data_IF_945601235630
#
_entry.id   IF_945601235630
#
_cell.length_a   1.000
_cell.length_b   1.000
_cell.length_c   1.000
_cell.angle_alpha   90.00
_cell.angle_beta   90.00
_cell.angle_gamma   90.00
#
_symmetry.space_group_name_H-M   'P 1'
#
loop_
_entity.id
_entity.type
_entity.pdbx_description
1 polymer ?
#
# COMPACT_ATOMS: atom_id res chain seq x y z
N UNK A 1 4.72 3.01 -17.79
CA UNK A 1 4.33 2.77 -16.87
C UNK A 1 5.03 2.03 -16.09
N UNK A 2 5.23 2.22 -14.75
CA UNK A 2 6.07 0.92 -14.05
C UNK A 2 4.75 0.49 -12.65
N UNK A 3 5.01 -0.68 -12.46
CA UNK A 3 4.14 -1.41 -11.46
C UNK A 3 4.87 -2.43 -10.48
N UNK A 4 5.18 -2.10 -9.20
CA UNK A 4 6.06 -2.91 -7.87
C UNK A 4 5.22 -3.12 -6.89
N UNK A 5 4.82 -4.57 -7.29
CA UNK A 5 4.09 -5.97 -6.28
C UNK A 5 5.63 -6.32 -5.51
N UNK A 6 4.47 -5.79 -4.30
CA UNK A 6 5.61 -6.26 -3.02
C UNK A 6 5.18 -7.09 -1.54
N UNK A 7 6.00 -7.88 -0.89
CA UNK A 7 5.41 -7.37 0.39
C UNK A 7 6.52 -7.56 1.37
N UNK A 8 6.34 -6.60 2.55
CA UNK A 8 7.49 -5.61 3.46
C UNK A 8 7.43 -6.87 4.70
N UNK A 9 8.37 -7.30 5.37
CA UNK A 9 8.13 -8.06 6.29
C UNK A 9 7.62 -7.29 7.51
N UNK A 10 6.84 -8.47 8.14
CA UNK A 10 5.66 -8.01 9.36
C UNK A 10 6.74 -7.46 10.50
N UNK A 11 6.76 -6.19 10.95
CA UNK A 11 7.45 -5.72 12.19
C UNK A 11 6.69 -6.24 13.55
N UNK A 12 5.57 -6.44 13.42
CA UNK A 12 4.78 -6.88 14.71
C UNK A 12 5.67 -8.31 15.71
N UNK A 13 6.01 -9.34 14.78
CA UNK A 13 6.46 -10.67 14.85
C UNK A 13 7.97 -11.31 14.57
N UNK A 14 8.42 -9.55 14.04
CA UNK A 14 10.21 -9.86 13.08
C UNK A 14 10.64 -8.74 13.46
N UNK A 15 11.55 -8.43 13.07
CA UNK A 15 12.81 -7.24 13.76
C UNK A 15 12.50 -6.05 12.91
N UNK A 16 11.95 -4.91 13.45
CA UNK A 16 11.24 -4.00 12.69
C UNK A 16 12.68 -2.85 12.14
N UNK A 17 13.36 -3.25 12.50
CA UNK A 17 14.22 -2.70 11.33
C UNK A 17 14.71 -3.01 9.56
N UNK A 18 13.60 -4.61 9.70
CA UNK A 18 14.25 -5.15 8.28
C UNK A 18 12.65 -4.62 7.49
N UNK A 19 11.62 -4.00 8.45
CA UNK A 19 10.77 -3.65 7.57
C UNK A 19 10.75 -2.51 7.10
N UNK A 20 11.52 -1.13 8.03
CA UNK A 20 12.19 -0.10 8.16
C UNK A 20 12.64 -0.20 6.92
N UNK A 21 14.20 -1.16 5.86
CA UNK A 21 14.43 -1.04 5.51
C UNK A 21 13.94 -1.77 3.85
N UNK A 22 13.25 -2.21 4.20
CA UNK A 22 12.22 -2.97 2.60
C UNK A 22 11.45 -1.30 2.69
N UNK A 23 10.82 -0.68 3.21
CA UNK A 23 10.32 0.59 3.02
C UNK A 23 11.58 1.95 2.44
N UNK A 24 12.54 1.88 3.06
CA UNK A 24 13.68 2.60 2.18
C UNK A 24 13.80 1.64 0.60
N UNK A 25 14.11 0.28 0.52
CA UNK A 25 14.22 -0.09 -0.55
C UNK A 25 13.41 0.12 -1.37
N UNK A 26 11.98 0.28 -1.09
CA UNK A 26 10.95 0.69 -2.17
C UNK A 26 11.12 2.04 -2.54
N UNK A 27 11.63 3.36 -1.71
CA UNK A 27 11.94 4.11 -1.85
C UNK A 27 13.01 4.34 -2.65
N UNK A 28 13.83 3.98 -2.54
CA UNK A 28 15.01 3.44 -3.58
C UNK A 28 14.43 3.26 -5.11
N UNK A 29 13.95 2.89 -5.47
CA UNK A 29 13.01 2.12 -6.40
C UNK A 29 12.26 2.99 -7.13
N UNK A 30 11.74 3.84 -6.26
CA UNK A 30 10.52 5.02 -6.70
C UNK A 30 11.44 6.42 -6.99
N UNK A 31 12.48 6.38 -6.65
CA UNK A 31 13.57 7.42 -6.83
C UNK A 31 14.53 7.21 -8.01
N UNK A 32 14.13 6.06 -8.65
CA UNK A 32 14.89 5.64 -9.60
C UNK A 32 13.96 5.27 -10.91
N UNK A 33 13.05 5.65 -10.87
CA UNK A 33 11.57 5.05 -11.95
C UNK A 33 10.97 6.44 -12.41
N UNK A 34 11.35 6.81 -13.59
CA UNK A 34 11.02 7.96 -14.59
C UNK A 34 9.34 7.51 -14.75
N UNK A 35 8.32 8.84 -14.75
CA UNK A 35 7.09 8.21 -15.33
C UNK A 35 6.05 7.64 -14.44
N UNK A 36 5.07 7.30 -14.88
CA UNK A 36 3.78 6.29 -13.95
C UNK A 36 4.48 5.54 -13.16
N UNK A 37 4.31 5.60 -11.84
CA UNK A 37 4.79 4.27 -11.07
C UNK A 37 3.65 3.70 -9.94
N UNK A 38 3.32 3.00 -10.23
CA UNK A 38 2.39 2.27 -9.34
C UNK A 38 3.50 1.19 -8.11
N UNK A 39 2.67 1.88 -7.01
CA UNK A 39 3.38 0.64 -5.97
C UNK A 39 2.23 -0.08 -5.28
N UNK A 40 2.50 -1.66 -4.80
CA UNK A 40 1.10 -2.58 -4.57
C UNK A 40 1.43 -3.78 -3.79
N UNK A 41 0.60 -4.22 -2.52
CA UNK A 41 0.67 -4.97 -1.80
C UNK A 41 0.63 -4.86 -0.31
N UNK A 42 0.67 -6.22 0.36
CA UNK A 42 0.89 -5.86 1.63
C UNK A 42 2.47 -5.23 2.46
N UNK A 43 2.01 -3.96 2.51
CA UNK A 43 3.38 -3.10 3.38
C UNK A 43 3.77 -3.58 4.88
N UNK A 44 2.62 -4.45 5.06
CA UNK A 44 2.51 -3.81 6.97
C UNK A 44 2.66 -3.15 7.80
N UNK A 45 1.97 -1.77 6.99
CA UNK A 45 2.00 -0.90 7.33
C UNK A 45 0.68 -0.33 7.53
N UNK A 46 0.46 0.35 8.97
CA UNK A 46 -0.78 1.28 9.12
C UNK A 46 -0.97 2.61 8.48
N UNK A 47 -1.60 3.08 7.79
CA UNK A 47 -1.90 4.76 7.10
C UNK A 47 -1.12 5.74 8.07
N UNK A 48 -1.55 5.31 9.39
CA UNK A 48 -0.66 6.65 10.68
C UNK A 48 0.48 6.09 11.10
N UNK A 49 1.32 4.74 10.86
CA UNK A 49 2.72 4.91 10.68
C UNK A 49 3.72 5.76 10.36
N UNK A 50 4.61 6.38 11.30
CA UNK A 50 5.10 7.62 11.29
C UNK A 50 5.65 7.14 9.76
N UNK A 51 6.91 6.01 9.88
CA UNK A 51 7.90 5.90 8.83
C UNK A 51 7.11 5.29 7.73
N UNK A 52 5.76 5.12 7.85
CA UNK A 52 5.15 5.09 6.57
C UNK A 52 4.43 5.88 5.69
N UNK A 53 4.22 7.04 6.69
CA UNK A 53 3.96 8.81 5.73
C UNK A 53 4.71 9.43 5.57
N UNK A 54 6.05 8.55 6.36
CA UNK A 54 7.71 9.69 5.84
C UNK A 54 7.93 9.04 4.74
N UNK A 55 7.56 7.53 4.39
CA UNK A 55 7.75 6.45 2.76
C UNK A 55 7.33 7.64 1.63
N UNK A 56 5.97 7.95 2.11
CA UNK A 56 4.96 8.16 1.18
C UNK A 56 5.10 9.84 0.52
N UNK A 57 5.47 10.36 1.86
CA UNK A 57 5.94 12.10 1.25
C UNK A 57 7.21 11.90 0.32
N UNK A 58 7.96 11.37 0.94
CA UNK A 58 10.04 11.46 0.18
C UNK A 58 9.50 10.36 -1.26
N UNK A 59 9.15 9.39 -1.19
CA UNK A 59 8.36 8.84 -2.77
C UNK A 59 7.71 9.40 -4.11
N UNK A 60 6.82 10.63 -2.61
CA UNK A 60 5.74 11.49 -4.01
C UNK A 60 5.05 9.88 -3.97
N UNK A 61 4.71 8.98 -4.27
CA UNK A 61 3.64 8.40 -3.77
C UNK A 61 2.56 8.52 -3.15
N UNK A 62 1.08 8.53 -3.46
CA UNK A 62 -0.24 8.44 -2.59
C UNK A 62 -0.94 7.43 -2.91
N UNK A 63 -1.49 6.96 -1.33
CA UNK A 63 -2.33 5.77 -1.51
C UNK A 63 -3.55 5.97 -2.14
N UNK A 64 -4.41 5.01 -2.72
CA UNK A 64 -5.42 5.07 -3.56
C UNK A 64 -6.63 5.40 -2.45
N UNK A 65 -6.80 5.41 -1.19
CA UNK A 65 -7.75 5.00 0.06
C UNK A 65 -7.44 6.74 0.21
N UNK A 66 -6.19 7.44 0.02
CA UNK A 66 -6.33 8.70 0.32
C UNK A 66 -6.57 9.64 -0.81
N UNK A 67 -6.63 9.35 -2.16
CA UNK A 67 -6.32 9.79 -3.24
C UNK A 67 -8.22 9.94 -3.13
N UNK A 68 -9.20 8.57 -2.58
CA UNK A 68 -10.19 9.00 -3.40
C UNK A 68 -10.99 9.16 -2.34
N UNK A 69 -10.36 9.37 -0.92
CA UNK A 69 -10.98 10.22 0.45
C UNK A 69 -12.05 8.82 1.02
N UNK A 70 -11.68 7.43 0.72
CA UNK A 70 -12.67 6.51 0.84
C UNK A 70 -12.45 5.94 2.24
N UNK A 71 -11.27 6.50 3.39
CA UNK A 71 -11.23 6.30 4.65
C UNK A 71 -10.44 4.64 4.34
N UNK A 72 -10.02 4.07 5.68
CA UNK A 72 -8.94 3.07 5.15
C UNK A 72 -9.35 2.03 6.22
N UNK A 73 -10.25 1.30 5.20
CA UNK A 73 -10.87 -0.20 4.99
C UNK A 73 -9.27 -1.24 5.49
N UNK A 74 -10.12 -2.07 6.73
CA UNK A 74 -9.66 -3.22 7.37
C UNK A 74 -8.83 -4.07 5.74
N UNK A 75 -7.84 -4.46 5.82
CA UNK A 75 -7.69 -5.81 4.63
C UNK A 75 -7.30 -7.16 5.60
N UNK A 76 -6.56 -6.98 6.46
CA UNK A 76 -5.98 -7.88 7.28
C UNK A 76 -7.28 -8.36 8.52
N UNK A 77 -7.18 -9.58 9.24
CA UNK A 77 -7.78 -9.80 10.62
C UNK A 77 -9.11 -9.72 10.27
N UNK A 78 -10.06 -10.03 9.45
CA UNK A 78 -12.09 -10.40 9.29
C UNK A 78 -11.87 -11.83 9.83
N UNK A 79 -11.86 -11.64 11.19
CA UNK A 79 -11.93 -13.29 11.46
C UNK A 79 -13.06 -12.96 12.64
N UNK A 80 -13.58 -14.28 13.50
CA UNK A 80 -14.76 -13.90 14.19
C UNK A 80 -14.13 -13.58 15.90
N UNK A 81 -12.90 -13.68 15.71
CA UNK A 81 -11.88 -13.88 16.89
C UNK A 81 -11.17 -12.29 16.73
N UNK A 82 -10.75 -11.57 15.91
CA UNK A 82 -9.73 -10.91 15.42
C UNK A 82 -10.43 -9.17 16.03
N UNK A 83 -9.67 -8.15 16.79
CA UNK A 83 -9.98 -6.77 16.44
C UNK A 83 -9.76 -6.28 15.19
N UNK A 84 -10.59 -5.24 15.92
CA UNK A 84 -10.53 -4.36 14.15
C UNK A 84 -9.86 -4.75 12.96
N UNK A 85 -10.48 -4.91 11.85
CA UNK A 85 -9.19 -5.01 10.69
C UNK A 85 -8.28 -4.13 10.60
N UNK A 86 -7.15 -4.84 10.41
CA UNK A 86 -5.99 -3.41 9.82
C UNK A 86 -5.74 -3.53 8.32
N UNK A 87 -6.11 -2.11 7.98
CA UNK A 87 -5.38 -1.57 6.88
C UNK A 87 -3.77 -1.78 6.78
N UNK A 88 -3.27 -2.85 6.04
CA UNK A 88 -2.13 -2.91 5.90
C UNK A 88 -1.25 -2.90 4.20
N UNK A 89 -2.31 -3.58 3.48
CA UNK A 89 -2.17 -3.75 1.99
C UNK A 89 -2.62 -2.37 1.52
N UNK A 90 -2.00 -2.04 0.63
CA UNK A 90 -1.76 -0.95 -0.14
C UNK A 90 -1.63 -0.95 -1.74
N UNK A 91 -2.16 0.33 -2.37
CA UNK A 91 -2.19 0.63 -3.83
C UNK A 91 -1.78 1.98 -3.86
N UNK A 92 -0.89 2.57 -4.10
CA UNK A 92 -0.18 3.80 -4.14
C UNK A 92 0.40 4.20 -5.47
N UNK A 93 0.19 5.20 -6.22
CA UNK A 93 0.63 5.84 -7.41
C UNK A 93 1.44 7.09 -7.44
N UNK A 94 1.96 6.83 -8.05
CA UNK A 94 2.78 8.68 -8.73
C UNK A 94 2.73 8.69 -10.28
N UNK A 95 2.31 10.12 -10.55
CA UNK A 95 1.98 10.27 -11.89
C UNK A 95 0.67 9.35 -12.96
N UNK A 96 -0.19 8.98 -11.74
CA UNK A 96 -1.35 8.55 -12.14
C UNK A 96 -1.97 8.59 -10.90
N UNK A 97 -2.89 8.51 -11.13
CA UNK A 97 -4.60 9.00 -10.65
C UNK A 97 -4.98 7.58 -10.33
N UNK A 98 -5.15 7.12 -9.17
CA UNK A 98 -6.38 6.22 -8.32
C UNK A 98 -8.18 6.67 -8.73
N UNK A 99 -9.00 5.90 -10.14
CA UNK A 99 -10.19 6.24 -10.01
C UNK A 99 -11.14 5.20 -9.02
N UNK A 100 -10.79 4.30 -8.64
CA UNK A 100 -11.45 3.18 -8.08
C UNK A 100 -10.60 2.64 -7.25
N UNK A 101 -11.04 2.44 -6.44
CA UNK A 101 -10.64 1.50 -5.05
C UNK A 101 -12.23 0.41 -4.79
N UNK A 102 -11.65 -0.89 -4.74
CA UNK A 102 -12.53 -2.13 -4.41
C UNK A 102 -11.84 -2.85 -3.71
N UNK A 103 -12.71 -3.47 -2.33
CA UNK A 103 -12.25 -3.96 -1.13
C UNK A 103 -12.95 -5.69 -1.05
N UNK A 104 -12.63 -6.31 -1.46
CA UNK A 104 -13.45 -8.00 -1.94
C UNK A 104 -12.42 -8.63 -0.77
N UNK A 105 -13.70 -10.22 -0.64
CA UNK A 105 -13.41 -11.23 -0.07
C UNK A 105 -12.61 -12.28 -0.82
N UNK A 106 -11.78 -12.33 -0.19
CA UNK A 106 -10.69 -13.64 -1.51
C UNK A 106 -11.41 -15.23 -0.43
N UNK A 107 -11.85 -16.00 -0.44
CA UNK A 107 -11.72 -17.68 0.11
C UNK A 107 -10.39 -17.85 -0.07
N UNK A 108 -10.17 -18.19 1.15
CA UNK A 108 -8.34 -18.99 1.31
C UNK A 108 -7.47 -17.76 2.04
N UNK A 109 -7.75 -16.37 1.56
CA UNK A 109 -6.73 -15.41 2.50
C UNK A 109 -7.54 -14.93 3.63
N UNK A 110 -6.48 -14.68 4.33
CA UNK A 110 -6.28 -14.04 5.69
C UNK A 110 -6.92 -12.05 5.91
N UNK A 111 -6.44 -12.29 4.09
CA UNK A 111 -6.66 -10.49 3.37
C UNK A 111 -7.62 -10.38 2.78
N UNK A 112 -8.01 -9.83 2.89
CA UNK A 112 -9.22 -8.69 1.72
C UNK A 112 -8.35 -7.96 0.79
N UNK A 113 -8.40 -9.38 -0.80
CA UNK A 113 -8.21 -8.14 -2.20
C UNK A 113 -8.45 -7.07 -2.48
N UNK A 114 -7.71 -6.14 -2.44
CA UNK A 114 -7.53 -4.45 -3.52
C UNK A 114 -7.92 -4.77 -4.93
N UNK A 115 -8.97 -4.14 -5.44
CA UNK A 115 -8.83 -3.57 -6.61
C UNK A 115 -8.63 -2.03 -7.09
N UNK A 116 -7.89 -1.81 -7.83
CA UNK A 116 -7.43 -0.10 -8.33
C UNK A 116 -8.06 -0.31 -9.26
N UNK A 117 -8.63 0.76 -9.94
CA UNK A 117 -8.65 1.31 -11.15
C UNK A 117 -7.77 2.42 -11.46
N UNK A 118 -6.46 2.70 -12.04
CA UNK A 118 -5.17 3.81 -12.40
C UNK A 118 -5.55 4.32 -13.76
N UNK A 119 -6.11 5.78 -13.55
CA UNK A 119 -5.94 6.78 -14.73
C UNK A 119 -4.14 6.84 -15.22
N UNK A 120 -3.84 6.45 -16.00
CA UNK A 120 -2.52 7.21 -16.88
C UNK A 120 -2.98 8.57 -16.64
N UNK A 121 -1.59 9.47 -16.99
CA UNK A 121 -1.52 11.12 -17.75
C UNK A 121 -2.20 10.55 -19.03
N UNK A 122 -2.90 11.53 -19.79
CA UNK A 122 -3.03 11.73 -21.34
C UNK A 122 -1.53 12.41 -21.60
N UNK A 123 -0.90 11.90 -23.13
CA UNK A 123 0.27 12.61 -24.04
C UNK A 123 -0.33 14.47 -23.89
#
# INVERSE_FOLDING_TARGET
MTVVGTRLQNPAFLAADRWGAGLDSLRAVADRTYGPLVVMGDLNATPSAVAFRGFARRSGLRDCTAQLGSGYPGTWGRTPTSWAPVPIDHVMTRDAACTDLRITRHPGSDHSALRAVVALPRD
#
